data_IF_353912200523
#
_entry.id   IF_353912200523
#
_cell.length_a   1.000
_cell.length_b   1.000
_cell.length_c   1.000
_cell.angle_alpha   90.00
_cell.angle_beta   90.00
_cell.angle_gamma   90.00
#
_symmetry.space_group_name_H-M   'P 1'
#
loop_
_entity.id
_entity.type
_entity.pdbx_description
1 polymer ?
#
# COMPACT_ATOMS: atom_id res chain seq x y z
N UNK A 1 -7.25 -34.25 -35.46
CA UNK A 1 -8.46 -34.00 -35.26
C UNK A 1 -8.94 -35.18 -34.22
N UNK A 2 -10.16 -34.83 -33.65
CA UNK A 2 -10.98 -35.65 -32.68
C UNK A 2 -10.72 -35.57 -31.45
N UNK A 3 -11.35 -34.88 -30.30
CA UNK A 3 -11.90 -35.29 -29.17
C UNK A 3 -11.26 -35.38 -28.02
N UNK A 4 -11.70 -33.70 -26.97
CA UNK A 4 -11.69 -33.82 -25.57
C UNK A 4 -12.81 -33.10 -25.69
N UNK A 5 -13.90 -33.69 -24.69
CA UNK A 5 -14.90 -33.25 -23.91
C UNK A 5 -15.55 -31.85 -23.82
N UNK A 6 -16.94 -31.80 -24.79
CA UNK A 6 -17.83 -30.86 -24.53
C UNK A 6 -18.02 -30.51 -23.00
N UNK A 7 -17.82 -29.25 -22.12
CA UNK A 7 -18.20 -29.06 -21.02
C UNK A 7 -19.87 -28.17 -21.59
N UNK A 8 -20.86 -28.78 -20.84
CA UNK A 8 -22.27 -28.40 -20.51
C UNK A 8 -21.87 -26.58 -20.48
N UNK A 9 -22.21 -25.76 -21.49
CA UNK A 9 -22.43 -24.20 -21.62
C UNK A 9 -23.76 -23.96 -20.44
N UNK A 10 -24.29 -24.62 -19.42
CA UNK A 10 -25.33 -24.34 -18.72
C UNK A 10 -24.99 -24.50 -17.85
N UNK A 11 -24.63 -23.02 -16.86
CA UNK A 11 -23.76 -22.59 -16.09
C UNK A 11 -22.58 -22.20 -15.58
N UNK A 12 -22.17 -21.35 -16.45
CA UNK A 12 -21.03 -19.93 -16.56
C UNK A 12 -21.48 -18.79 -15.73
N UNK A 13 -21.20 -18.89 -14.75
CA UNK A 13 -21.30 -18.29 -13.51
C UNK A 13 -21.10 -16.60 -13.65
N UNK A 14 -21.74 -16.11 -13.91
CA UNK A 14 -21.03 -14.29 -13.98
C UNK A 14 -20.62 -13.90 -12.97
N UNK A 15 -19.31 -13.78 -13.25
CA UNK A 15 -18.55 -12.71 -12.64
C UNK A 15 -17.90 -11.62 -12.57
N UNK A 16 -18.08 -10.57 -11.80
CA UNK A 16 -17.84 -8.95 -12.61
C UNK A 16 -16.22 -8.78 -13.07
N UNK A 17 -16.28 -8.61 -13.97
CA UNK A 17 -14.85 -7.82 -14.53
C UNK A 17 -13.54 -7.40 -12.93
N UNK A 18 -12.35 -7.97 -13.33
CA UNK A 18 -11.39 -7.83 -12.14
C UNK A 18 -11.25 -5.87 -11.99
N UNK A 19 -11.50 -5.78 -10.66
CA UNK A 19 -11.62 -4.31 -10.54
C UNK A 19 -10.20 -3.94 -9.30
N UNK A 20 -9.91 -2.54 -9.23
CA UNK A 20 -8.67 -2.31 -8.62
C UNK A 20 -9.83 -1.91 -7.51
N UNK A 21 -9.55 -2.49 -6.34
CA UNK A 21 -10.62 -2.14 -4.87
C UNK A 21 -9.68 -0.96 -4.32
N UNK A 22 -8.71 -0.88 -4.22
CA UNK A 22 -7.62 0.09 -3.27
C UNK A 22 -7.72 1.85 -3.64
N UNK A 23 -8.10 1.49 -4.70
CA UNK A 23 -8.84 3.14 -5.27
C UNK A 23 -9.59 3.69 -4.29
N UNK A 24 -10.95 2.79 -3.62
CA UNK A 24 -11.77 3.07 -2.50
C UNK A 24 -11.29 2.59 -1.20
N UNK A 25 -10.48 2.39 -0.80
CA UNK A 25 -9.63 1.40 0.29
C UNK A 25 -9.61 2.67 1.36
N UNK A 26 -9.58 2.14 2.49
CA UNK A 26 -9.03 3.20 3.55
C UNK A 26 -7.63 1.80 4.18
N UNK A 27 -6.71 2.56 4.17
CA UNK A 27 -5.49 1.77 4.36
C UNK A 27 -5.09 2.27 5.93
N UNK A 28 -4.80 1.74 6.83
CA UNK A 28 -4.05 2.27 8.14
C UNK A 28 -2.77 1.26 7.94
N UNK A 29 -1.84 2.13 8.77
CA UNK A 29 -0.52 1.73 9.02
C UNK A 29 -0.84 1.78 11.03
N UNK A 30 0.47 1.25 11.86
CA UNK A 30 0.59 0.92 12.98
C UNK A 30 1.95 2.14 13.82
N UNK A 31 3.04 2.33 12.20
CA UNK A 31 4.08 3.53 12.05
C UNK A 31 4.20 3.93 10.69
N UNK A 32 3.92 5.23 10.95
CA UNK A 32 4.32 5.87 9.39
C UNK A 32 5.21 7.19 9.74
N UNK A 33 6.13 7.40 8.54
CA UNK A 33 7.69 7.83 9.66
C UNK A 33 7.01 9.72 9.74
N UNK A 34 7.59 10.60 10.71
CA UNK A 34 7.62 11.58 10.80
C UNK A 34 6.44 12.20 11.41
N UNK A 35 5.63 11.33 12.17
CA UNK A 35 4.49 11.53 12.99
C UNK A 35 4.77 12.09 14.30
N UNK A 36 6.04 11.91 15.17
CA UNK A 36 6.62 12.60 16.22
C UNK A 36 7.85 14.12 16.33
N UNK A 37 7.73 14.07 14.47
CA UNK A 37 8.97 15.07 14.37
C UNK A 37 9.19 14.58 12.75
N UNK A 38 10.18 15.35 12.48
CA UNK A 38 11.43 14.96 11.55
C UNK A 38 12.41 14.15 11.51
N UNK A 39 11.78 12.88 10.50
CA UNK A 39 12.93 11.85 10.60
C UNK A 39 13.82 11.99 9.76
N UNK A 40 15.06 11.18 9.82
CA UNK A 40 15.86 10.87 8.68
C UNK A 40 15.64 9.59 7.65
N UNK A 41 15.79 9.48 6.85
CA UNK A 41 15.82 8.36 6.10
C UNK A 41 16.94 8.15 5.01
N UNK A 42 17.79 6.98 4.83
CA UNK A 42 18.18 7.34 3.70
C UNK A 42 18.23 6.01 2.48
N UNK A 43 18.48 5.84 1.54
CA UNK A 43 18.34 5.22 0.08
C UNK A 43 19.47 4.30 0.29
N UNK A 44 19.39 3.03 -0.27
CA UNK A 44 20.23 2.52 -0.58
C UNK A 44 20.82 2.28 -2.44
N UNK A 45 20.33 3.42 -2.90
CA UNK A 45 20.43 2.72 -4.62
C UNK A 45 21.37 3.91 -4.71
N UNK A 46 22.57 3.47 -4.95
CA UNK A 46 23.44 4.25 -5.73
C UNK A 46 25.00 5.06 -5.18
N UNK A 47 24.12 5.25 -3.41
CA UNK A 47 24.98 6.19 -2.92
C UNK A 47 24.40 6.71 -1.50
N UNK A 48 24.59 6.89 -0.65
CA UNK A 48 24.08 7.37 0.67
C UNK A 48 23.05 8.77 0.38
N UNK A 49 22.43 8.57 -0.32
CA UNK A 49 21.07 9.67 -0.48
C UNK A 49 20.25 9.61 0.32
N UNK A 50 20.59 10.31 1.53
CA UNK A 50 19.23 10.87 2.82
C UNK A 50 18.15 11.83 2.38
N UNK A 51 17.21 12.03 2.82
CA UNK A 51 16.27 12.78 3.26
C UNK A 51 15.19 12.40 4.61
N UNK A 52 14.54 13.72 4.36
CA UNK A 52 13.64 14.00 5.61
C UNK A 52 12.34 13.56 5.36
N UNK A 53 11.74 12.87 6.29
CA UNK A 53 10.21 12.50 6.55
C UNK A 53 10.04 13.89 7.47
N UNK A 54 8.83 14.60 7.33
CA UNK A 54 7.84 15.27 8.48
C UNK A 54 6.36 14.74 7.50
N UNK A 55 5.49 14.80 8.69
CA UNK A 55 4.12 14.69 8.42
C UNK A 55 3.16 15.67 8.35
N UNK A 56 3.96 17.02 9.19
CA UNK A 56 3.01 18.55 9.00
C UNK A 56 3.78 19.13 7.24
N UNK A 57 5.00 18.34 6.83
CA UNK A 57 5.55 19.33 5.44
C UNK A 57 4.95 17.95 4.14
N UNK A 58 4.03 19.42 3.56
CA UNK A 58 3.63 18.78 1.72
C UNK A 58 4.23 18.06 1.17
N UNK A 59 5.11 17.79 1.32
CA UNK A 59 6.46 17.48 0.36
C UNK A 59 7.22 16.32 0.91
N UNK A 60 7.02 16.41 2.06
CA UNK A 60 8.11 15.35 3.05
C UNK A 60 7.36 14.68 3.54
N UNK A 61 5.89 13.76 3.00
CA UNK A 61 5.14 13.53 4.04
C UNK A 61 4.49 12.05 3.63
N UNK A 62 4.93 10.54 4.12
CA UNK A 62 4.46 9.65 3.35
C UNK A 62 3.56 9.14 3.74
N UNK A 63 2.36 9.41 4.00
CA UNK A 63 1.33 8.73 4.66
C UNK A 63 0.41 7.21 3.60
N UNK A 64 -0.09 6.75 4.60
CA UNK A 64 -0.58 5.54 4.35
C UNK A 64 -1.01 5.61 2.90
N UNK A 65 -1.95 6.12 2.98
CA UNK A 65 -2.75 6.71 1.28
C UNK A 65 -2.11 6.65 0.10
N UNK A 66 -0.57 7.30 0.30
CA UNK A 66 0.45 7.10 -0.84
C UNK A 66 0.72 5.87 -1.33
N UNK A 67 0.45 4.97 -1.02
CA UNK A 67 0.05 3.60 -1.11
C UNK A 67 -0.81 2.98 -2.02
N UNK A 68 -2.26 3.63 -2.02
CA UNK A 68 -3.25 3.20 -2.70
C UNK A 68 -3.65 4.49 -3.99
N UNK A 69 -3.03 5.32 -4.23
CA UNK A 69 -3.15 6.84 -4.88
C UNK A 69 -2.87 6.76 -6.58
N UNK A 70 -2.62 5.35 -6.97
CA UNK A 70 -1.70 5.46 -7.93
C UNK A 70 -0.84 6.07 -8.62
N UNK A 71 -0.03 6.95 -7.82
CA UNK A 71 0.95 7.77 -8.02
C UNK A 71 2.68 7.41 -7.86
N UNK A 72 3.25 7.32 -9.43
CA UNK A 72 4.16 6.65 -9.33
C UNK A 72 5.53 7.63 -8.71
N UNK A 73 4.98 8.93 -8.22
CA UNK A 73 6.25 9.66 -7.28
C UNK A 73 5.79 9.50 -5.61
N UNK A 74 4.74 9.43 -5.59
CA UNK A 74 4.44 9.20 -4.22
C UNK A 74 4.65 7.83 -3.50
N UNK A 75 4.89 7.73 -2.23
CA UNK A 75 4.82 6.54 -1.25
C UNK A 75 4.53 6.62 0.06
N UNK A 76 4.18 5.44 0.47
CA UNK A 76 4.10 5.31 2.23
C UNK A 76 5.61 5.28 2.79
N UNK A 77 5.64 5.46 3.94
CA UNK A 77 6.60 5.07 4.71
C UNK A 77 7.23 5.09 5.86
N UNK A 78 7.07 3.72 6.53
CA UNK A 78 7.00 3.10 7.68
C UNK A 78 8.12 4.17 8.47
N UNK A 79 7.77 4.30 10.14
CA UNK A 79 8.86 4.79 10.77
C UNK A 79 10.15 3.95 11.09
N UNK A 80 11.11 4.56 11.56
CA UNK A 80 12.61 3.94 11.56
C UNK A 80 12.83 3.14 12.60
N UNK A 81 13.38 2.36 12.83
CA UNK A 81 13.61 1.75 13.71
C UNK A 81 14.51 2.61 15.30
N UNK A 82 14.88 3.87 15.07
CA UNK A 82 15.30 4.68 15.99
C UNK A 82 14.06 5.03 16.94
N UNK A 83 12.85 4.91 16.39
CA UNK A 83 11.82 5.47 17.23
C UNK A 83 11.09 3.94 18.37
N UNK A 84 11.78 2.64 18.09
CA UNK A 84 11.60 1.84 19.18
C UNK A 84 11.82 0.39 18.22
N UNK A 85 12.07 -0.41 18.85
CA UNK A 85 11.76 -2.02 18.10
C UNK A 85 10.32 -2.75 18.09
N UNK A 86 9.56 -1.67 18.87
CA UNK A 86 8.17 -1.58 17.99
C UNK A 86 7.83 -1.97 16.75
N UNK A 87 8.50 -0.84 16.34
CA UNK A 87 8.70 -1.28 14.32
C UNK A 87 9.36 -1.74 13.75
N UNK A 88 9.78 -2.96 14.38
CA UNK A 88 10.33 -4.46 13.39
C UNK A 88 9.07 -4.45 13.37
N UNK A 89 8.16 -4.53 14.04
CA UNK A 89 7.07 -5.44 13.06
C UNK A 89 5.49 -4.22 12.76
N UNK A 90 5.63 -3.59 11.32
CA UNK A 90 4.72 -3.00 10.77
C UNK A 90 3.24 -3.45 10.25
N UNK A 91 2.17 -3.14 10.45
CA UNK A 91 0.71 -3.54 10.05
C UNK A 91 0.44 -2.98 9.36
N UNK A 92 -0.21 -3.09 8.21
CA UNK A 92 -1.26 -2.37 7.30
C UNK A 92 -2.40 -3.17 6.99
N UNK A 93 -3.37 -2.21 7.56
CA UNK A 93 -4.93 -2.69 7.32
C UNK A 93 -5.64 -2.21 6.41
N UNK A 94 -5.67 -2.80 5.33
CA UNK A 94 -6.33 -2.41 4.25
C UNK A 94 -7.76 -2.45 4.23
N UNK A 95 -8.96 -1.99 4.60
CA UNK A 95 -10.38 -2.12 4.64
C UNK A 95 -10.62 -1.92 3.11
N UNK A 96 -11.42 -2.78 2.29
CA UNK A 96 -11.22 -2.68 1.03
C UNK A 96 -13.02 -2.30 1.10
N UNK A 97 -14.06 -1.79 1.62
CA UNK A 97 -15.43 -1.77 1.79
C UNK A 97 -16.14 -2.55 1.07
N UNK A 98 -16.10 -3.21 0.14
CA UNK A 98 -16.78 -4.50 -0.37
C UNK A 98 -17.75 -5.06 0.72
N UNK A 99 -19.19 -4.85 0.34
CA UNK A 99 -20.28 -5.71 1.12
C UNK A 99 -20.41 -6.79 0.02
N UNK A 100 -20.28 -7.73 0.34
CA UNK A 100 -20.90 -8.92 -0.51
C UNK A 100 -22.60 -8.74 -0.84
N UNK A 101 -23.51 -8.24 -1.87
CA UNK A 101 -24.92 -8.52 -1.88
C UNK A 101 -24.58 -9.59 -2.25
#
# INVERSE_FOLDING_TARGET
MDRVGAWRTDEVGLFPEPIDLGARAIIRANGTCGQDGPETFCRLRGGHQCGVCDSRSHDKRHPPEFALDHDSNTWWQSTSLYHGQHYQYITLDIDLKQVQM
#
